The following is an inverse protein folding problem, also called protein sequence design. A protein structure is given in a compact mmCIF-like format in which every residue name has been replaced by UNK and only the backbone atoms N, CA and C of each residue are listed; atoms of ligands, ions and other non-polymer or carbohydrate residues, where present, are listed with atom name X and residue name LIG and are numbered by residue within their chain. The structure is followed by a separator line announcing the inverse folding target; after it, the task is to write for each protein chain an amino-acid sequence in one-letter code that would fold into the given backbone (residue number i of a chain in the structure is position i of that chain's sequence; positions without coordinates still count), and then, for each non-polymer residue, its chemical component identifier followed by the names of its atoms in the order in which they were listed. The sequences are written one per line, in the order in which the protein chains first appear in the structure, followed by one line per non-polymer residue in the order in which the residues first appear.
data_IF_537486610952
#
_entry.id   IF_537486610952
#
_cell.length_a   1.000
_cell.length_b   1.000
_cell.length_c   1.000
_cell.angle_alpha   90.00
_cell.angle_beta   90.00
_cell.angle_gamma   90.00
#
_symmetry.space_group_name_H-M   'P 1'
#
loop_
_entity.id
_entity.type
_entity.pdbx_description
1 polymer ?
#
# COMPACT_ATOMS: atom_id res chain seq x y z
N UNK A 1 -82.49 13.81 12.59
CA UNK A 1 -81.30 13.01 11.71
C UNK A 1 -79.68 13.50 11.55
N UNK A 2 -78.96 13.17 12.66
CA UNK A 2 -77.57 13.72 12.72
C UNK A 2 -76.41 13.16 11.49
N UNK A 3 -76.47 13.88 10.66
CA UNK A 3 -74.48 13.64 10.04
C UNK A 3 -73.33 14.59 10.80
N UNK A 4 -72.49 13.83 10.80
CA UNK A 4 -71.77 14.65 11.68
C UNK A 4 -70.20 14.27 10.28
N UNK A 5 -69.90 14.89 10.16
CA UNK A 5 -68.88 15.49 8.96
C UNK A 5 -67.16 15.38 9.55
N UNK A 6 -66.35 14.72 9.09
CA UNK A 6 -64.51 14.06 9.14
C UNK A 6 -64.19 15.18 8.72
N UNK A 7 -62.91 16.04 9.83
CA UNK A 7 -61.60 16.71 9.21
C UNK A 7 -60.70 15.63 8.53
N UNK A 8 -60.75 16.63 7.45
CA UNK A 8 -59.51 16.12 6.40
C UNK A 8 -58.30 16.81 7.03
N UNK A 9 -57.13 15.76 7.46
CA UNK A 9 -56.15 15.33 7.90
C UNK A 9 -55.40 15.96 6.66
N UNK A 10 -54.71 17.41 6.41
CA UNK A 10 -53.52 17.87 5.37
C UNK A 10 -52.19 17.02 5.85
N UNK A 11 -51.69 15.98 5.50
CA UNK A 11 -50.19 15.23 5.58
C UNK A 11 -49.45 16.39 4.85
N UNK A 12 -48.39 17.02 5.64
CA UNK A 12 -47.25 17.60 5.48
C UNK A 12 -46.28 16.90 4.59
N UNK A 13 -45.79 16.77 3.33
CA UNK A 13 -44.66 16.28 3.19
C UNK A 13 -43.26 15.92 3.41
N UNK A 14 -42.45 15.61 4.89
CA UNK A 14 -41.34 15.40 4.97
C UNK A 14 -40.46 15.62 4.06
N UNK A 15 -39.93 16.74 3.38
CA UNK A 15 -38.72 16.94 2.81
C UNK A 15 -37.40 15.39 3.85
N UNK A 16 -37.55 14.50 2.96
CA UNK A 16 -36.15 13.90 3.15
C UNK A 16 -34.81 14.34 2.21
N UNK A 17 -34.22 15.04 2.88
CA UNK A 17 -32.97 15.30 2.41
C UNK A 17 -32.03 13.64 2.10
N UNK A 18 -31.99 13.82 0.70
CA UNK A 18 -30.75 12.87 0.48
C UNK A 18 -29.69 13.07 0.08
N UNK A 19 -29.05 12.47 1.57
CA UNK A 19 -27.39 13.41 1.43
C UNK A 19 -26.75 12.35 0.15
N UNK A 20 -25.96 12.95 -0.95
CA UNK A 20 -25.68 12.31 -1.94
C UNK A 20 -24.29 11.53 -1.16
N UNK A 21 -24.66 10.03 -1.10
CA UNK A 21 -23.89 9.25 -1.06
C UNK A 21 -22.80 9.15 -2.21
N UNK A 22 -21.16 10.26 -1.69
CA UNK A 22 -20.45 10.27 -2.42
C UNK A 22 -19.45 9.41 -2.80
N UNK A 23 -20.35 8.83 -4.06
CA UNK A 23 -19.43 7.35 -4.14
C UNK A 23 -17.83 7.85 -4.36
N UNK A 24 -17.01 7.61 -4.04
CA UNK A 24 -15.90 7.89 -3.95
C UNK A 24 -14.92 7.13 -4.94
N UNK A 25 -14.53 7.75 -6.53
CA UNK A 25 -14.09 7.09 -7.75
C UNK A 25 -13.00 6.09 -7.13
N UNK A 26 -13.01 5.41 -8.09
CA UNK A 26 -12.29 3.85 -8.13
C UNK A 26 -10.97 4.70 -8.40
N UNK A 27 -10.06 4.38 -7.28
CA UNK A 27 -8.44 4.75 -6.99
C UNK A 27 -7.47 3.76 -8.23
N UNK A 28 -6.92 4.83 -8.90
CA UNK A 28 -6.17 4.92 -10.46
C UNK A 28 -5.00 4.63 -10.11
N UNK A 29 -3.43 4.29 -11.12
CA UNK A 29 -1.95 4.13 -11.12
C UNK A 29 -2.09 5.83 -10.93
N UNK A 30 -2.58 6.57 -11.41
CA UNK A 30 -2.35 8.12 -11.09
C UNK A 30 -1.88 8.56 -10.41
N UNK A 31 -3.22 8.29 -8.73
CA UNK A 31 -3.37 8.48 -7.30
C UNK A 31 -2.35 7.71 -6.90
N UNK A 32 -1.61 6.64 -6.81
CA UNK A 32 -0.96 6.35 -5.84
C UNK A 32 0.76 6.53 -6.83
N UNK A 33 0.69 6.94 -8.19
CA UNK A 33 2.17 7.44 -8.60
C UNK A 33 2.89 8.68 -7.59
N UNK A 34 4.04 8.38 -7.40
CA UNK A 34 5.08 8.94 -6.52
C UNK A 34 6.19 8.53 -5.96
N UNK A 35 6.59 9.16 -5.00
CA UNK A 35 8.15 8.05 -4.38
C UNK A 35 8.19 8.25 -2.70
N UNK A 36 8.43 6.82 -2.01
CA UNK A 36 7.41 6.47 -1.21
C UNK A 36 9.18 5.82 -0.07
N UNK A 37 9.66 6.47 1.36
CA UNK A 37 10.34 6.06 1.89
C UNK A 37 10.08 5.32 3.08
N UNK A 38 10.55 4.33 3.51
CA UNK A 38 10.80 3.20 4.69
C UNK A 38 11.71 4.11 5.64
N UNK A 39 11.35 4.51 7.05
CA UNK A 39 12.06 4.52 8.19
C UNK A 39 13.02 3.18 8.07
N UNK A 40 14.42 3.75 8.37
CA UNK A 40 15.58 2.58 8.79
C UNK A 40 14.40 1.16 9.68
N UNK A 41 14.70 0.20 8.95
CA UNK A 41 14.12 -1.28 10.05
C UNK A 41 15.22 -2.47 10.32
N UNK A 42 15.41 -2.44 11.44
CA UNK A 42 16.02 -3.88 11.52
C UNK A 42 15.12 -4.83 11.90
N UNK A 43 15.80 -5.73 11.33
CA UNK A 43 14.89 -7.20 11.16
C UNK A 43 15.62 -8.17 11.28
N UNK A 44 15.49 -9.38 12.38
CA UNK A 44 16.19 -10.23 12.62
C UNK A 44 15.65 -11.72 12.70
N UNK A 45 15.64 -12.43 12.00
CA UNK A 45 15.36 -14.17 12.45
C UNK A 45 16.52 -15.61 12.50
N UNK A 46 16.57 -16.30 12.94
CA UNK A 46 17.48 -17.09 13.23
C UNK A 46 18.66 -17.58 12.25
N UNK A 47 18.60 -16.72 11.58
CA UNK A 47 20.02 -16.78 9.96
C UNK A 47 20.74 -15.79 10.04
N UNK A 48 19.66 -14.36 10.03
CA UNK A 48 20.01 -13.19 9.93
C UNK A 48 19.87 -12.21 10.61
N UNK A 49 20.94 -11.17 10.50
CA UNK A 49 20.03 -9.65 10.98
C UNK A 49 20.06 -9.21 9.81
N UNK A 50 19.08 -8.71 9.36
CA UNK A 50 19.63 -7.37 7.90
C UNK A 50 18.77 -5.59 8.53
N UNK A 51 19.68 -5.13 8.46
CA UNK A 51 19.49 -3.51 8.68
C UNK A 51 19.74 -2.97 7.54
N UNK A 52 18.29 -2.30 7.52
CA UNK A 52 18.12 -1.68 6.22
C UNK A 52 17.96 -0.29 6.47
N UNK A 53 18.96 0.46 5.94
CA UNK A 53 19.38 2.32 6.04
C UNK A 53 18.35 2.71 5.20
N UNK A 54 18.15 2.71 4.20
CA UNK A 54 16.99 3.16 3.39
C UNK A 54 16.14 2.02 2.34
N UNK A 55 15.06 2.26 1.69
CA UNK A 55 13.95 1.51 1.23
C UNK A 55 13.45 2.32 0.73
N UNK A 56 13.08 2.54 -0.48
CA UNK A 56 12.38 3.40 -1.77
C UNK A 56 11.57 2.93 -2.29
N UNK A 57 10.62 3.06 -2.61
CA UNK A 57 9.08 2.70 -3.48
C UNK A 57 9.21 3.84 -4.19
N UNK A 58 9.45 3.65 -5.63
CA UNK A 58 8.89 4.37 -6.57
C UNK A 58 7.82 3.95 -7.09
N UNK A 59 6.86 4.36 -7.53
CA UNK A 59 5.62 4.00 -8.51
C UNK A 59 5.33 4.98 -9.55
N UNK A 60 5.16 4.39 -10.73
CA UNK A 60 4.99 5.15 -12.05
C UNK A 60 3.42 5.06 -12.32
N UNK A 61 2.75 6.23 -13.19
CA UNK A 61 1.20 6.44 -13.80
C UNK A 61 0.79 5.05 -14.46
N UNK A 62 2.14 4.21 -15.31
CA UNK A 62 1.93 3.21 -16.30
C UNK A 62 1.73 1.81 -15.75
N UNK A 63 1.75 1.45 -14.10
CA UNK A 63 1.96 0.75 -13.58
C UNK A 63 3.13 -0.04 -13.17
N UNK A 64 3.94 0.96 -13.50
CA UNK A 64 5.78 0.31 -13.46
C UNK A 64 5.93 0.99 -11.94
N UNK A 65 6.97 0.40 -11.18
CA UNK A 65 7.62 0.79 -10.16
C UNK A 65 8.98 0.11 -9.85
N UNK A 66 9.66 0.72 -9.00
CA UNK A 66 11.41 0.10 -8.49
C UNK A 66 11.29 0.40 -6.80
N UNK A 67 11.75 -1.06 -6.34
CA UNK A 67 12.26 -0.54 -4.75
C UNK A 67 13.79 -0.43 -4.85
N UNK A 68 13.95 0.38 -3.86
CA UNK A 68 15.80 0.65 -3.51
C UNK A 68 16.15 0.26 -2.43
N UNK A 69 17.06 -0.29 -2.18
CA UNK A 69 17.19 -0.69 -0.65
C UNK A 69 18.72 -0.39 -0.75
N UNK A 70 19.18 0.45 0.40
CA UNK A 70 20.61 0.39 1.06
C UNK A 70 20.60 -0.96 2.05
N UNK A 71 20.85 -1.89 1.99
CA UNK A 71 20.89 -2.90 3.03
C UNK A 71 22.28 -3.55 3.64
N UNK A 72 22.40 -3.89 4.82
CA UNK A 72 23.36 -4.94 5.65
C UNK A 72 22.39 -5.91 6.05
N UNK A 73 23.80 -7.01 5.81
CA UNK A 73 22.66 -8.83 6.27
C UNK A 73 24.22 -9.39 7.17
N UNK A 74 24.24 -9.33 7.96
CA UNK A 74 25.21 -9.75 8.94
C UNK A 74 24.25 -11.68 9.51
N UNK A 75 25.08 -12.71 9.38
CA UNK A 75 24.75 -13.96 9.51
C UNK A 75 24.65 -14.21 10.66
N UNK A 76 23.60 -14.45 11.39
CA UNK A 76 23.80 -15.26 12.93
C UNK A 76 24.70 -16.16 13.82
N UNK A 77 25.84 -16.38 12.06
CA UNK A 77 26.79 -17.94 12.68
C UNK A 77 28.41 -17.24 12.74
N UNK A 78 28.11 -15.49 12.26
CA UNK A 78 29.56 -14.93 12.54
C UNK A 78 30.38 -15.10 11.19
N UNK A 79 29.75 -15.42 10.32
CA UNK A 79 30.44 -15.09 8.77
C UNK A 79 30.86 -13.65 8.67
N UNK A 80 31.28 -13.62 7.91
CA UNK A 80 31.92 -12.53 7.29
C UNK A 80 30.63 -11.15 6.51
N UNK A 81 30.77 -10.35 6.94
CA UNK A 81 29.55 -9.22 6.32
C UNK A 81 30.59 -8.21 5.16
N UNK A 82 29.76 -8.34 4.37
CA UNK A 82 30.23 -7.41 3.35
C UNK A 82 30.10 -5.76 3.31
N UNK A 83 30.09 -5.24 4.40
CA UNK A 83 29.41 -4.15 4.97
C UNK A 83 27.76 -3.69 4.21
N UNK A 84 27.34 -2.57 3.87
CA UNK A 84 26.32 -2.18 3.35
C UNK A 84 26.25 -2.34 1.53
N UNK A 85 24.95 -2.91 1.18
CA UNK A 85 24.93 -3.32 -0.14
C UNK A 85 23.86 -2.12 -0.86
N UNK A 86 24.24 -2.02 -2.31
CA UNK A 86 22.80 -1.42 -2.72
C UNK A 86 22.00 -2.63 -3.26
N UNK A 87 20.50 -2.75 -3.18
CA UNK A 87 19.80 -3.54 -4.03
C UNK A 87 18.76 -2.62 -4.36
N UNK A 88 18.07 -3.16 -5.76
CA UNK A 88 17.30 -2.31 -6.55
C UNK A 88 16.38 -3.46 -7.37
N UNK A 89 14.85 -3.32 -7.32
CA UNK A 89 14.21 -4.50 -8.23
C UNK A 89 13.10 -3.72 -8.66
N UNK A 90 13.19 -3.93 -9.69
CA UNK A 90 11.84 -3.74 -10.71
C UNK A 90 10.09 -4.77 -10.38
N UNK A 91 9.40 -3.72 -10.43
CA UNK A 91 7.72 -4.56 -9.99
C UNK A 91 6.99 -3.95 -11.22
N UNK A 92 6.01 -4.57 -11.07
CA UNK A 92 4.87 -4.21 -11.74
C UNK A 92 3.66 -4.04 -10.73
N UNK A 93 2.77 -2.91 -11.04
CA UNK A 93 1.49 -2.78 -9.98
C UNK A 93 0.13 -2.70 -10.11
N UNK A 94 -0.47 -3.18 -9.97
CA UNK A 94 -2.26 -2.66 -10.31
C UNK A 94 -2.76 -2.36 -9.02
N UNK A 95 -4.18 -1.35 -9.19
CA UNK A 95 -4.70 -1.24 -8.39
C UNK A 95 -6.39 -1.83 -8.46
N UNK A 96 -6.62 -2.59 -7.29
CA UNK A 96 -7.69 -3.53 -7.24
C UNK A 96 -8.45 -3.23 -6.31
N UNK A 97 -9.77 -2.55 -6.51
CA UNK A 97 -10.42 -2.70 -4.85
C UNK A 97 -10.31 -2.01 -4.00
N UNK A 98 -9.45 -0.55 -4.69
CA UNK A 98 -8.78 -0.26 -3.01
C UNK A 98 -7.00 -0.37 -2.46
N UNK A 99 -6.87 -1.45 -3.37
CA UNK A 99 -5.79 -1.83 -2.70
C UNK A 99 -4.57 -2.01 -4.02
N UNK A 100 -3.41 -1.63 -3.60
CA UNK A 100 -2.28 -1.35 -4.78
C UNK A 100 -1.59 -3.27 -4.45
N UNK A 101 -1.81 -4.30 -5.47
CA UNK A 101 -1.14 -5.32 -5.64
C UNK A 101 -0.07 -5.04 -6.59
N UNK A 102 1.16 -5.36 -6.40
CA UNK A 102 2.66 -5.62 -6.32
C UNK A 102 3.60 -6.84 -6.47
N UNK A 103 4.21 -6.76 -7.69
CA UNK A 103 4.87 -8.11 -8.74
C UNK A 103 6.12 -7.64 -8.43
N UNK A 104 7.42 -8.16 -8.25
CA UNK A 104 8.67 -8.11 -8.35
C UNK A 104 8.78 -9.23 -9.56
N UNK A 105 9.68 -8.52 -10.81
CA UNK A 105 10.00 -9.07 -11.85
C UNK A 105 11.01 -9.99 -11.45
N UNK A 106 10.31 -11.40 -11.35
CA UNK A 106 11.46 -12.60 -11.30
C UNK A 106 11.91 -13.22 -11.83
N UNK A 107 13.37 -13.51 -12.08
CA UNK A 107 14.35 -14.15 -13.34
C UNK A 107 13.36 -15.36 -13.35
N UNK A 108 13.68 -16.06 -14.70
CA UNK A 108 12.97 -17.04 -15.35
C UNK A 108 13.83 -18.12 -13.94
N UNK A 109 15.13 -18.07 -13.22
CA UNK A 109 15.65 -18.96 -12.47
C UNK A 109 15.12 -19.33 -10.66
N UNK A 110 14.58 -18.01 -11.06
CA UNK A 110 14.69 -18.00 -8.89
C UNK A 110 13.30 -18.35 -8.83
N UNK A 111 13.22 -19.37 -7.59
CA UNK A 111 11.94 -19.72 -6.66
C UNK A 111 11.32 -18.62 -5.80
N UNK A 112 10.62 -17.85 -6.68
CA UNK A 112 9.79 -16.73 -6.30
C UNK A 112 8.25 -17.20 -5.76
N UNK A 113 7.33 -16.85 -4.96
CA UNK A 113 5.99 -17.26 -4.78
C UNK A 113 5.59 -16.34 -5.40
N UNK A 114 3.92 -16.91 -5.87
CA UNK A 114 3.19 -16.69 -6.59
C UNK A 114 2.74 -15.03 -6.23
N UNK A 115 2.21 -14.22 -7.63
CA UNK A 115 2.08 -12.85 -7.33
C UNK A 115 0.70 -12.49 -6.51
N UNK A 116 0.20 -11.38 -6.00
CA UNK A 116 0.77 -10.18 -5.65
C UNK A 116 2.04 -11.08 -4.62
N UNK A 117 3.19 -10.36 -4.30
CA UNK A 117 4.68 -10.38 -3.56
C UNK A 117 4.13 -8.94 -2.60
N UNK A 118 3.59 -7.88 -2.71
CA UNK A 118 3.08 -6.95 -1.77
C UNK A 118 1.76 -6.73 -1.80
N UNK A 119 1.31 -6.31 -0.97
CA UNK A 119 0.03 -5.64 -0.75
C UNK A 119 0.11 -4.35 -0.02
N UNK A 120 -0.53 -3.41 -0.60
CA UNK A 120 -0.47 -2.01 0.32
C UNK A 120 -1.98 -0.96 -0.27
N UNK A 121 -1.97 -0.32 1.05
CA UNK A 121 -3.33 0.65 1.27
C UNK A 121 -2.50 2.12 1.41
N UNK A 122 -3.36 2.78 0.33
CA UNK A 122 -3.10 4.53 0.64
C UNK A 122 -3.50 4.78 2.22
N UNK A 123 -2.50 5.54 2.73
CA UNK A 123 -2.68 6.21 4.35
C UNK A 123 -3.01 7.69 4.33
N UNK A 124 -2.97 8.31 5.43
CA UNK A 124 -2.96 10.16 4.97
C UNK A 124 -1.79 10.49 5.20
N UNK A 125 -0.51 9.16 5.37
CA UNK A 125 0.54 9.77 5.79
C UNK A 125 1.68 8.87 4.76
N UNK A 126 1.27 7.97 3.80
CA UNK A 126 1.67 7.13 2.62
C UNK A 126 1.46 5.67 2.22
N UNK A 127 1.87 5.08 2.65
CA UNK A 127 1.31 3.42 2.26
C UNK A 127 1.72 2.62 3.41
N UNK A 128 0.62 1.35 3.72
CA UNK A 128 0.29 0.94 4.49
C UNK A 128 1.16 -0.69 3.40
N UNK A 129 2.00 -1.27 3.84
CA UNK A 129 2.75 -2.34 3.49
C UNK A 129 2.39 -3.23 3.95
N UNK A 130 1.82 -4.70 3.37
CA UNK A 130 1.82 -6.02 3.78
C UNK A 130 2.27 -7.01 2.38
N UNK A 131 3.51 -7.73 3.49
CA UNK A 131 4.47 -8.44 2.51
C UNK A 131 3.77 -9.40 2.44
N UNK A 132 3.12 -10.13 1.11
CA UNK A 132 2.56 -11.62 1.12
C UNK A 132 3.30 -13.21 1.99
N UNK A 133 4.55 -12.89 1.99
CA UNK A 133 5.05 -14.02 3.09
C UNK A 133 6.33 -13.55 2.94
N UNK A 134 6.69 -13.69 4.78
CA UNK A 134 7.68 -13.61 4.91
C UNK A 134 8.57 -12.23 5.81
N UNK A 135 7.72 -11.61 5.70
CA UNK A 135 7.74 -10.13 6.76
C UNK A 135 7.07 -10.12 7.91
N UNK A 136 6.94 -10.70 8.95
CA UNK A 136 6.22 -10.47 10.02
C UNK A 136 5.47 -9.40 10.54
N UNK A 137 6.11 -8.35 9.83
CA UNK A 137 5.62 -6.64 10.38
C UNK A 137 5.63 -5.85 9.05
N UNK A 138 4.03 -5.10 9.45
CA UNK A 138 3.32 -4.27 8.06
C UNK A 138 4.71 -3.37 8.08
N UNK A 139 4.94 -2.70 7.23
CA UNK A 139 6.05 -1.42 6.66
C UNK A 139 5.23 -0.22 6.26
N UNK A 140 5.50 0.61 7.12
CA UNK A 140 4.75 2.00 6.42
C UNK A 140 5.71 2.83 5.72
N UNK A 141 5.64 3.39 4.75
CA UNK A 141 6.16 4.22 3.90
C UNK A 141 5.59 5.29 4.02
N UNK A 142 5.91 6.64 4.07
CA UNK A 142 6.18 7.37 3.78
C UNK A 142 6.09 8.40 2.61
N UNK A 143 5.34 9.22 1.83
CA UNK A 143 5.42 9.86 0.69
C UNK A 143 6.35 10.82 0.70
N UNK A 144 6.91 10.74 -0.02
CA UNK A 144 8.04 11.71 -0.42
C UNK A 144 7.10 13.16 -0.88
N UNK A 145 8.09 14.54 -0.79
CA UNK A 145 7.57 15.51 -1.98
C UNK A 145 7.89 15.50 -3.00
N UNK A 146 6.93 15.17 -4.11
CA UNK A 146 7.87 15.31 -5.29
C UNK A 146 8.43 16.69 -5.38
N UNK A 147 9.39 16.67 -6.08
CA UNK A 147 10.65 17.52 -6.12
C UNK A 147 9.34 18.14 -7.28
N UNK A 148 10.09 19.54 -7.93
CA UNK A 148 9.21 20.48 -8.90
C UNK A 148 10.16 19.98 -10.14
#
# INVERSE_FOLDING_TARGET
MLMLGMPSRRLKPLLVSALPLACAEPLSPNDVAGAYALPTLLYTNQYVTVRIFADTLRLTADGRGTVNTVRESEPLTGGPTTGPRHAQWALGFRVVRGRIEMAFDCPINANCVPPPHIVAWITAEGLRVDSALGARVPRIYTRLPSIP
#
